data_IF_310249348134
#
_entry.id   IF_310249348134
#
_cell.length_a   1.000
_cell.length_b   1.000
_cell.length_c   1.000
_cell.angle_alpha   90.00
_cell.angle_beta   90.00
_cell.angle_gamma   90.00
#
_symmetry.space_group_name_H-M   'P 1'
#
loop_
_entity.id
_entity.type
_entity.pdbx_description
1 polymer ?
#
# COMPACT_ATOMS: atom_id res chain seq x y z
N UNK A 1 15.04 -7.97 -13.38
CA UNK A 1 14.59 -8.82 -11.83
C UNK A 1 12.95 -7.99 -11.78
N UNK A 2 12.05 -8.55 -12.33
CA UNK A 2 10.29 -7.88 -12.25
C UNK A 2 9.90 -8.35 -11.36
N UNK A 3 10.34 -7.85 -10.05
CA UNK A 3 9.83 -8.49 -9.18
C UNK A 3 9.06 -7.30 -8.38
N UNK A 4 7.88 -6.96 -7.85
CA UNK A 4 7.03 -6.73 -6.74
C UNK A 4 6.73 -6.73 -5.46
N UNK A 5 6.41 -5.75 -4.25
CA UNK A 5 6.16 -5.99 -2.84
C UNK A 5 4.95 -5.10 -2.42
N UNK A 6 3.83 -5.89 -1.87
CA UNK A 6 2.82 -5.27 -1.82
C UNK A 6 2.45 -5.26 -0.38
N UNK A 7 2.70 -3.88 0.36
CA UNK A 7 2.30 -3.47 1.73
C UNK A 7 0.57 -3.22 1.65
N UNK A 8 -0.21 -4.06 2.41
CA UNK A 8 -1.48 -3.49 2.95
C UNK A 8 -2.02 -3.39 4.26
N UNK A 9 -2.72 -2.86 4.70
CA UNK A 9 -2.78 -3.34 6.35
C UNK A 9 -3.75 -2.29 6.63
N UNK A 10 -5.12 -2.83 7.62
CA UNK A 10 -5.86 -1.21 8.25
C UNK A 10 -5.26 -0.36 8.25
N UNK A 11 -6.20 0.92 8.35
CA UNK A 11 -5.34 2.16 9.36
C UNK A 11 -4.93 2.36 10.59
N UNK A 12 -4.16 2.30 11.19
CA UNK A 12 -3.22 2.53 12.38
C UNK A 12 -2.64 1.31 12.54
N UNK A 13 -2.35 0.56 11.68
CA UNK A 13 -1.36 -0.49 11.98
C UNK A 13 0.09 -0.74 12.21
N UNK A 14 0.51 0.55 11.27
CA UNK A 14 1.33 0.93 11.04
C UNK A 14 2.61 0.81 9.47
N UNK A 15 1.87 0.29 9.13
CA UNK A 15 2.27 -0.02 7.91
C UNK A 15 3.32 1.23 7.33
N UNK A 16 2.88 2.44 7.21
CA UNK A 16 3.75 3.17 6.58
C UNK A 16 4.93 3.52 7.45
N UNK A 17 5.56 3.22 8.68
CA UNK A 17 6.47 3.03 9.17
C UNK A 17 7.44 2.11 8.72
N UNK A 18 6.61 0.99 8.70
CA UNK A 18 7.52 -0.32 7.89
C UNK A 18 7.76 -0.31 6.47
N UNK A 19 7.01 0.66 5.63
CA UNK A 19 7.21 0.63 4.57
C UNK A 19 8.30 1.67 4.14
N UNK A 20 8.69 2.63 4.86
CA UNK A 20 9.63 3.73 4.89
C UNK A 20 10.92 2.87 5.61
N UNK A 21 10.93 2.17 6.46
CA UNK A 21 12.18 1.28 7.19
C UNK A 21 12.04 0.40 6.14
N UNK A 22 11.55 -0.59 4.91
CA UNK A 22 11.76 -1.15 3.85
C UNK A 22 12.91 -0.09 3.03
N UNK A 23 12.21 1.12 2.52
CA UNK A 23 12.96 1.45 1.49
C UNK A 23 14.31 1.96 1.95
N UNK A 24 14.72 2.35 3.25
CA UNK A 24 15.85 3.23 3.74
C UNK A 24 16.78 1.65 3.55
N UNK A 25 16.55 0.81 4.35
CA UNK A 25 17.03 -1.12 4.13
C UNK A 25 17.86 -1.72 3.18
N UNK A 26 16.52 -1.49 2.30
CA UNK A 26 17.05 -2.06 0.51
C UNK A 26 16.96 -0.98 -0.56
N UNK A 27 18.22 -1.08 -0.64
CA UNK A 27 18.77 0.37 -1.75
C UNK A 27 17.71 0.33 -3.30
N UNK A 28 17.81 -1.53 -3.19
CA UNK A 28 17.09 -2.41 -4.58
C UNK A 28 15.31 -2.25 -4.85
N UNK A 29 14.88 -1.33 -3.76
CA UNK A 29 13.27 -0.82 -3.23
C UNK A 29 13.05 0.39 -4.17
N UNK A 30 12.38 0.73 -5.01
CA UNK A 30 11.79 1.79 -5.63
C UNK A 30 10.54 1.93 -5.37
N UNK A 31 9.55 3.02 -4.72
CA UNK A 31 8.34 3.60 -4.04
C UNK A 31 7.30 3.33 -5.46
N UNK A 32 6.29 2.72 -5.86
CA UNK A 32 5.29 3.48 -6.85
C UNK A 32 4.54 4.10 -6.72
N UNK A 33 4.60 5.28 -7.32
CA UNK A 33 3.75 6.37 -7.57
C UNK A 33 2.24 6.64 -8.01
N UNK A 34 1.31 6.09 -6.95
CA UNK A 34 -0.11 5.95 -7.40
C UNK A 34 -0.58 7.42 -8.07
N UNK A 35 -1.33 7.43 -8.93
CA UNK A 35 -2.92 8.28 -9.59
C UNK A 35 -3.60 8.63 -8.53
N UNK A 36 -4.32 9.55 -8.25
CA UNK A 36 -5.27 9.61 -7.79
C UNK A 36 -6.41 11.26 -8.64
N UNK A 37 -7.45 10.82 -8.24
CA UNK A 37 -7.99 12.17 -9.06
C UNK A 37 -8.80 13.57 -7.73
N UNK A 38 -7.93 13.18 -6.28
CA UNK A 38 -8.37 14.39 -4.97
C UNK A 38 -7.71 14.99 -5.30
N UNK A 39 -7.85 16.21 -4.82
CA UNK A 39 -6.87 17.48 -4.63
C UNK A 39 -5.95 17.23 -3.66
N UNK A 40 -4.88 17.46 -3.92
CA UNK A 40 -3.76 17.36 -2.89
C UNK A 40 -4.09 18.32 -1.47
N UNK A 41 -3.36 17.63 -0.40
CA UNK A 41 -3.72 17.97 0.71
C UNK A 41 -1.95 18.37 1.75
N UNK A 42 -2.60 19.68 1.73
CA UNK A 42 -1.03 20.13 3.19
C UNK A 42 -0.23 20.62 1.92
N UNK A 43 0.73 19.80 2.11
CA UNK A 43 2.09 20.01 1.21
C UNK A 43 2.05 18.86 0.30
N UNK A 44 1.58 17.63 -0.24
CA UNK A 44 1.67 17.06 -1.11
C UNK A 44 1.98 17.54 -2.68
N UNK A 45 2.85 17.17 -3.07
CA UNK A 45 3.06 17.63 -4.21
C UNK A 45 2.95 16.60 -5.46
N UNK A 46 2.40 16.82 -6.47
CA UNK A 46 2.45 16.11 -8.02
C UNK A 46 3.96 15.32 -8.61
N UNK A 47 3.62 14.36 -8.75
CA UNK A 47 4.64 12.98 -9.29
C UNK A 47 5.57 13.15 -7.74
N UNK A 48 5.31 13.25 -6.48
CA UNK A 48 6.23 13.02 -5.49
C UNK A 48 5.29 11.75 -4.63
N UNK A 49 3.98 12.59 -4.11
CA UNK A 49 3.15 11.80 -3.21
C UNK A 49 2.17 11.30 -4.07
N UNK A 50 1.88 11.64 -5.15
CA UNK A 50 0.57 11.18 -6.14
C UNK A 50 1.04 11.80 -7.41
N UNK A 51 0.25 11.06 -8.54
CA UNK A 51 0.27 11.60 -10.18
C UNK A 51 -1.41 12.24 -9.63
N UNK A 52 -1.69 13.15 -9.17
CA UNK A 52 -3.02 14.24 -9.46
C UNK A 52 -3.20 14.40 -10.29
N UNK A 53 -4.49 13.83 -10.94
CA UNK A 53 -5.07 14.04 -12.34
C UNK A 53 -6.49 15.01 -12.10
N UNK A 54 -7.43 14.94 -13.19
CA UNK A 54 -8.49 15.30 -13.53
C UNK A 54 -9.19 13.74 -13.75
N UNK A 55 -10.63 13.71 -12.96
CA UNK A 55 -11.23 12.93 -13.46
C UNK A 55 -11.83 12.43 -15.00
N UNK A 56 -11.31 12.96 -15.69
CA UNK A 56 -11.52 13.13 -17.33
C UNK A 56 -10.08 12.51 -18.23
N UNK A 57 -8.99 12.75 -17.52
CA UNK A 57 -7.45 12.98 -17.47
C UNK A 57 -7.31 10.94 -17.38
N UNK A 58 -8.12 10.91 -15.72
CA UNK A 58 -8.03 9.43 -14.95
C UNK A 58 -8.71 8.34 -16.44
N UNK A 59 -10.20 8.80 -16.69
CA UNK A 59 -11.07 8.27 -17.45
C UNK A 59 -10.52 7.84 -18.47
N UNK A 60 -9.46 8.69 -19.07
CA UNK A 60 -8.81 8.67 -20.46
C UNK A 60 -7.65 7.23 -20.54
N UNK A 61 -7.39 7.35 -19.61
CA UNK A 61 -6.13 6.34 -19.20
C UNK A 61 -6.47 4.68 -18.87
N UNK A 62 -8.36 4.91 -18.08
CA UNK A 62 -8.80 3.66 -18.08
C UNK A 62 -8.69 3.21 -19.75
N UNK A 63 -9.65 3.85 -20.63
CA UNK A 63 -9.77 3.94 -21.85
C UNK A 63 -8.60 2.97 -22.86
N UNK A 64 -7.23 3.76 -22.31
CA UNK A 64 -6.21 3.24 -22.94
C UNK A 64 -5.46 2.09 -22.60
N UNK A 65 -6.27 1.74 -21.15
CA UNK A 65 -5.34 0.37 -20.40
C UNK A 65 -4.15 0.64 -20.07
N UNK A 66 -4.20 1.49 -19.56
CA UNK A 66 -2.81 2.19 -18.77
C UNK A 66 -2.88 1.90 -16.94
N UNK A 67 -3.46 1.16 -16.55
CA UNK A 67 -3.37 0.90 -15.18
C UNK A 67 -3.57 -0.79 -15.08
N UNK A 68 -2.51 -0.91 -14.33
CA UNK A 68 -2.29 -2.00 -13.74
C UNK A 68 -3.73 -2.74 -12.53
N UNK A 69 -4.29 -1.72 -12.02
CA UNK A 69 -5.24 -1.84 -10.96
C UNK A 69 -5.82 -0.30 -11.00
N UNK A 70 -7.19 -0.06 -10.93
CA UNK A 70 -7.67 1.24 -10.29
C UNK A 70 -8.83 0.82 -9.64
N UNK A 71 -9.76 1.82 -9.05
CA UNK A 71 -10.71 1.99 -7.72
C UNK A 71 -11.14 3.05 -7.82
N UNK A 72 -12.79 3.58 -8.29
CA UNK A 72 -13.48 4.19 -7.98
C UNK A 72 -13.95 4.20 -6.72
N UNK A 73 -13.31 5.27 -5.65
CA UNK A 73 -13.41 4.68 -4.15
C UNK A 73 -14.95 6.04 -3.54
N UNK A 74 -15.51 6.95 -4.49
CA UNK A 74 -16.13 7.51 -4.46
C UNK A 74 -16.21 8.54 -5.74
N UNK A 75 -18.31 8.80 -5.75
CA UNK A 75 -18.44 9.30 -7.75
C UNK A 75 -17.02 10.38 -7.65
N UNK A 76 -16.60 9.99 -8.86
CA UNK A 76 -15.22 10.92 -9.54
C UNK A 76 -13.92 10.98 -8.51
N UNK A 77 -13.68 10.00 -7.60
CA UNK A 77 -12.42 9.49 -6.76
C UNK A 77 -12.05 8.36 -6.84
N UNK A 78 -10.61 8.98 -7.66
CA UNK A 78 -10.14 7.45 -8.31
C UNK A 78 -8.83 7.35 -7.71
N UNK A 79 -8.22 6.37 -7.44
CA UNK A 79 -6.96 5.73 -7.59
C UNK A 79 -6.22 4.59 -8.36
N UNK A 80 -5.10 4.83 -8.53
CA UNK A 80 -4.59 3.76 -9.42
C UNK A 80 -3.39 3.81 -9.77
N UNK A 81 -2.49 2.74 -10.04
CA UNK A 81 -1.41 2.01 -10.18
C UNK A 81 -1.13 2.10 -11.88
N UNK A 82 -0.09 2.72 -12.47
CA UNK A 82 0.07 3.05 -13.57
C UNK A 82 1.30 1.97 -14.34
N UNK A 83 0.61 1.15 -15.33
CA UNK A 83 1.65 0.28 -15.91
C UNK A 83 3.11 0.62 -16.48
N UNK A 84 3.46 2.29 -16.72
CA UNK A 84 4.09 3.22 -16.99
C UNK A 84 5.38 3.26 -15.77
N UNK A 85 4.97 3.50 -14.38
CA UNK A 85 5.84 3.52 -13.30
C UNK A 85 5.94 2.43 -12.82
N UNK A 86 5.50 1.23 -13.02
CA UNK A 86 6.07 -0.21 -13.06
C UNK A 86 7.03 0.08 -13.59
N UNK A 87 6.98 -0.02 -15.10
CA UNK A 87 8.04 -0.55 -16.05
C UNK A 87 9.51 0.63 -15.86
N UNK A 88 8.81 1.45 -15.47
CA UNK A 88 10.18 2.78 -14.99
C UNK A 88 11.06 2.54 -13.88
N UNK A 89 10.52 1.89 -13.25
CA UNK A 89 11.15 1.03 -11.93
C UNK A 89 11.84 0.00 -12.45
N UNK A 90 11.44 -0.98 -13.16
CA UNK A 90 11.98 -2.38 -13.46
C UNK A 90 13.34 -2.12 -14.37
N UNK A 91 13.05 -0.82 -15.32
CA UNK A 91 13.47 -0.45 -16.28
C UNK A 91 14.98 0.17 -15.83
N UNK A 92 15.61 0.79 -14.11
CA UNK A 92 16.52 0.60 -13.43
C UNK A 92 16.73 -0.60 -12.61
N UNK A 93 16.45 -1.64 -13.13
CA UNK A 93 17.01 -2.70 -12.36
C UNK A 93 16.38 -2.97 -10.58
N UNK A 94 15.25 -1.86 -10.15
CA UNK A 94 14.80 -2.38 -9.16
C UNK A 94 13.45 -3.17 -9.09
N UNK A 95 12.91 -3.52 -7.88
CA UNK A 95 12.04 -3.98 -7.02
C UNK A 95 10.58 -2.61 -6.82
N UNK A 96 9.91 -2.87 -7.33
CA UNK A 96 8.92 -2.16 -6.86
C UNK A 96 8.17 -2.51 -5.52
N UNK A 97 8.05 -1.16 -4.90
CA UNK A 97 7.37 -1.27 -3.65
C UNK A 97 5.88 -0.43 -3.52
N UNK A 98 4.80 -0.96 -3.19
CA UNK A 98 3.59 -0.22 -2.99
C UNK A 98 2.93 -0.39 -2.04
N UNK A 99 2.32 0.66 -1.15
CA UNK A 99 1.39 1.15 -0.39
C UNK A 99 0.13 1.24 -0.60
N UNK A 100 -0.70 0.50 -0.53
CA UNK A 100 -2.04 -0.04 -0.80
C UNK A 100 -3.14 -0.51 0.41
N UNK A 101 -4.14 -0.15 0.00
CA UNK A 101 -5.24 -0.39 0.93
C UNK A 101 -5.65 -2.18 0.47
N UNK A 102 -6.62 -2.56 1.37
CA UNK A 102 -6.36 -4.11 1.13
C UNK A 102 -7.08 -4.49 -0.33
N UNK A 103 -8.06 -3.70 -0.76
CA UNK A 103 -8.60 -4.20 -2.47
C UNK A 103 -7.42 -4.42 -3.16
N UNK A 104 -6.86 -2.95 -3.22
CA UNK A 104 -5.50 -2.44 -3.94
C UNK A 104 -4.39 -3.56 -3.87
N UNK A 105 -4.17 -4.39 -2.60
CA UNK A 105 -3.08 -5.03 -2.56
C UNK A 105 -4.20 -6.23 -2.88
N UNK A 106 -4.94 -6.62 -2.65
CA UNK A 106 -5.42 -8.19 -3.77
C UNK A 106 -5.56 -8.12 -5.18
N UNK A 107 -5.97 -6.86 -5.67
CA UNK A 107 -5.45 -6.56 -6.88
C UNK A 107 -4.22 -6.49 -7.75
N UNK A 108 -3.46 -5.95 -6.90
CA UNK A 108 -2.11 -5.75 -7.38
C UNK A 108 -1.67 -7.35 -7.71
N UNK A 109 -1.62 -7.86 -6.91
CA UNK A 109 -1.11 -9.65 -6.14
C UNK A 109 -1.96 -10.39 -7.18
N UNK A 110 -3.19 -10.07 -7.45
CA UNK A 110 -4.19 -10.74 -8.60
C UNK A 110 -3.19 -10.65 -9.92
N UNK A 111 -2.61 -9.51 -10.33
CA UNK A 111 -1.99 -9.40 -11.60
C UNK A 111 -0.86 -9.38 -11.82
N UNK A 112 0.10 -9.27 -10.75
CA UNK A 112 1.42 -9.71 -10.85
C UNK A 112 1.97 -11.21 -10.69
N UNK A 113 0.61 -11.70 -9.72
CA UNK A 113 1.02 -13.46 -9.07
C UNK A 113 2.19 -13.42 -8.70
N UNK A 114 2.83 -14.55 -9.33
CA UNK A 114 4.40 -15.10 -8.98
C UNK A 114 5.41 -13.89 -8.29
N UNK A 115 5.11 -12.94 -9.20
CA UNK A 115 6.36 -12.33 -9.11
C UNK A 115 6.12 -11.15 -8.37
N UNK A 116 4.88 -11.03 -7.32
CA UNK A 116 4.63 -10.48 -6.28
C UNK A 116 4.61 -11.24 -4.91
N UNK A 117 5.30 -10.74 -3.49
CA UNK A 117 5.19 -10.70 -2.25
C UNK A 117 4.09 -9.58 -1.65
N UNK A 118 3.06 -10.64 -1.27
CA UNK A 118 2.25 -9.57 -0.90
C UNK A 118 2.39 -9.93 0.91
N UNK A 119 2.03 -9.01 1.55
CA UNK A 119 2.28 -8.62 3.00
C UNK A 119 1.46 -7.59 3.42
N UNK A 120 0.66 -8.24 4.49
CA UNK A 120 -0.88 -7.64 5.56
C UNK A 120 0.30 -7.60 6.78
N UNK A 121 0.08 -6.26 6.95
CA UNK A 121 0.67 -5.65 8.48
C UNK A 121 -0.95 -5.79 9.26
N UNK A 122 -0.51 -6.54 9.99
CA UNK A 122 -1.70 -6.86 11.03
C UNK A 122 -1.38 -6.14 12.26
N UNK A 123 -2.82 -5.55 13.39
CA UNK A 123 -2.17 -5.01 14.49
C UNK A 123 -2.60 -5.73 15.58
N UNK A 124 -1.99 -6.09 16.63
CA UNK A 124 -2.10 -7.08 17.30
C UNK A 124 -3.26 -7.58 17.70
N UNK A 125 -4.59 -6.40 17.91
CA UNK A 125 -5.77 -6.57 18.15
C UNK A 125 -6.29 -5.29 17.91
N UNK A 126 -7.79 -5.34 17.55
CA UNK A 126 -8.67 -4.34 17.22
C UNK A 126 -8.43 -3.33 18.75
N UNK A 127 -8.60 -3.55 19.48
CA UNK A 127 -8.87 -2.34 21.01
C UNK A 127 -7.20 -2.07 21.03
N UNK A 128 -5.71 -2.06 20.59
CA UNK A 128 -5.00 -1.71 20.16
C UNK A 128 -4.75 -0.89 19.27
N UNK A 129 -5.30 -0.89 17.65
CA UNK A 129 -5.60 0.26 16.56
C UNK A 129 -6.56 0.65 17.32
N UNK A 130 -7.63 0.70 17.98
CA UNK A 130 -8.68 1.65 18.07
C UNK A 130 -7.84 2.85 19.35
N UNK A 131 -6.91 2.24 20.14
CA UNK A 131 -6.29 3.22 21.32
C UNK A 131 -4.78 3.84 20.39
N UNK A 132 -4.28 2.96 19.09
CA UNK A 132 -3.32 4.52 18.16
C UNK A 132 -4.32 5.00 17.68
N UNK A 133 -5.27 4.68 17.17
CA UNK A 133 -6.22 6.00 16.69
C UNK A 133 -6.51 6.90 17.29
N UNK A 134 -6.72 6.92 18.68
CA UNK A 134 -7.36 7.73 19.79
C UNK A 134 -6.11 8.80 20.07
N UNK A 135 -4.79 7.81 20.59
CA UNK A 135 -3.91 8.21 20.48
C UNK A 135 -3.28 9.71 19.46
N UNK A 136 -3.36 9.22 18.27
CA UNK A 136 -2.99 10.11 17.03
C UNK A 136 -3.46 11.62 17.45
N UNK A 137 -4.92 11.69 17.92
CA UNK A 137 -5.45 12.93 18.18
C UNK A 137 -5.73 13.48 16.93
N UNK A 138 -5.75 13.16 16.07
CA UNK A 138 -6.02 13.74 14.69
C UNK A 138 -7.75 13.64 14.02
N UNK A 139 -8.60 12.61 14.89
CA UNK A 139 -9.85 12.19 14.67
C UNK A 139 -10.75 12.41 15.75
N UNK A 140 -11.73 12.83 15.03
CA UNK A 140 -12.96 12.98 15.93
C UNK A 140 -13.55 11.32 16.28
N UNK A 141 -14.40 11.22 17.58
CA UNK A 141 -14.59 9.93 18.02
C UNK A 141 -15.86 9.19 17.08
N UNK A 142 -16.31 9.33 16.06
CA UNK A 142 -17.38 8.81 15.28
C UNK A 142 -16.49 8.78 13.71
N UNK A 143 -15.22 9.73 13.35
CA UNK A 143 -14.44 9.21 12.92
C UNK A 143 -13.51 7.68 12.82
N UNK A 144 -12.76 7.84 14.12
CA UNK A 144 -12.53 6.56 14.76
C UNK A 144 -13.61 5.58 14.75
N UNK A 145 -14.41 5.42 15.44
CA UNK A 145 -15.36 4.18 15.62
C UNK A 145 -15.61 3.76 14.03
N UNK A 146 -15.88 4.54 12.83
CA UNK A 146 -15.97 4.18 11.43
C UNK A 146 -14.53 3.79 10.76
N UNK A 147 -13.66 4.01 11.41
CA UNK A 147 -11.80 3.10 11.22
C UNK A 147 -12.03 1.89 11.53
N UNK A 148 -12.36 2.05 12.94
CA UNK A 148 -12.25 1.01 13.88
C UNK A 148 -13.12 -0.31 13.03
N UNK A 149 -14.57 0.45 12.27
CA UNK A 149 -15.34 -1.01 12.15
C UNK A 149 -14.79 -1.40 10.23
N UNK A 150 -14.45 -0.30 10.16
CA UNK A 150 -13.62 -0.92 8.33
C UNK A 150 -12.34 -1.55 8.62
N UNK A 151 -11.70 -1.50 9.76
CA UNK A 151 -10.29 -2.11 9.99
C UNK A 151 -10.64 -3.90 10.30
N UNK A 152 -11.71 -3.72 11.09
CA UNK A 152 -12.66 -5.45 11.32
C UNK A 152 -12.95 -5.57 9.80
N UNK A 153 -13.28 -5.19 9.21
CA UNK A 153 -13.91 -5.87 8.01
C UNK A 153 -12.51 -6.44 7.13
N UNK A 154 -11.43 -4.93 7.44
CA UNK A 154 -10.02 -5.35 6.15
C UNK A 154 -9.51 -6.64 6.67
N UNK A 155 -9.55 -6.91 7.90
CA UNK A 155 -8.87 -7.66 9.01
C UNK A 155 -9.31 -9.17 8.40
N UNK A 156 -10.84 -9.30 8.22
CA UNK A 156 -10.94 -10.61 7.04
C UNK A 156 -10.51 -11.41 5.98
N UNK A 157 -9.79 -10.22 5.47
CA UNK A 157 -8.99 -10.22 4.36
C UNK A 157 -8.13 -10.53 4.32
N UNK A 158 -7.05 -10.80 5.30
CA UNK A 158 -5.72 -11.06 5.70
C UNK A 158 -5.49 -12.23 4.89
N UNK A 159 -5.84 -13.03 4.93
CA UNK A 159 -5.63 -14.67 4.66
C UNK A 159 -5.54 -14.76 3.02
N UNK A 160 -5.36 -13.38 2.43
CA UNK A 160 -5.95 -12.97 1.14
C UNK A 160 -3.99 -12.59 0.37
N UNK A 161 -3.51 -12.66 1.77
CA UNK A 161 -1.87 -11.93 1.45
C UNK A 161 -1.10 -13.41 1.41
N UNK A 162 0.40 -12.91 0.84
CA UNK A 162 1.23 -14.21 1.10
C UNK A 162 1.52 -14.54 2.35
N UNK A 163 2.18 -13.45 3.03
CA UNK A 163 2.17 -13.18 4.63
C UNK A 163 1.53 -11.76 5.41
N UNK A 164 1.18 -12.44 6.67
CA UNK A 164 0.76 -11.55 7.36
C UNK A 164 1.97 -11.35 8.80
N UNK A 165 2.40 -10.21 9.11
CA UNK A 165 3.15 -9.32 10.02
C UNK A 165 2.68 -8.38 10.94
N UNK A 166 2.47 -9.64 12.56
CA UNK A 166 1.87 -8.58 13.60
C UNK A 166 2.65 -7.90 13.96
N UNK A 167 2.14 -6.93 14.36
CA UNK A 167 2.78 -5.35 14.47
C UNK A 167 2.36 -5.22 15.71
N UNK A 168 2.98 -6.20 16.81
CA UNK A 168 2.95 -5.88 18.55
C UNK A 168 3.71 -4.94 18.72
N UNK A 169 5.43 -5.50 18.54
CA UNK A 169 6.71 -4.88 18.31
C UNK A 169 7.22 -4.68 17.00
N UNK A 170 7.61 -2.97 17.46
CA UNK A 170 7.97 -2.61 15.65
C UNK A 170 9.12 -3.24 14.96
N UNK A 171 10.42 -3.49 16.19
CA UNK A 171 11.45 -3.59 15.54
C UNK A 171 11.61 -5.45 15.62
N UNK A 172 10.48 -6.41 15.85
CA UNK A 172 10.46 -7.52 15.56
C UNK A 172 9.65 -7.49 14.20
N UNK A 173 8.77 -6.78 13.76
CA UNK A 173 8.04 -6.79 12.93
C UNK A 173 9.16 -5.68 11.61
N UNK A 174 10.06 -4.80 11.97
CA UNK A 174 10.96 -4.44 10.88
C UNK A 174 11.96 -6.08 10.86
N UNK A 175 12.07 -6.95 11.71
CA UNK A 175 13.44 -7.58 11.42
C UNK A 175 12.82 -8.93 10.38
N UNK A 176 11.31 -9.10 10.74
CA UNK A 176 10.55 -9.91 9.84
C UNK A 176 10.14 -9.53 8.79
N UNK A 177 9.99 -8.56 8.05
CA UNK A 177 9.74 -7.80 7.21
C UNK A 177 11.05 -7.69 5.95
N UNK A 178 12.44 -7.55 6.70
CA UNK A 178 13.39 -7.26 6.43
C UNK A 178 13.63 -8.81 5.75
N UNK A 179 13.26 -10.07 6.87
CA UNK A 179 14.09 -11.61 6.34
C UNK A 179 12.84 -11.97 5.06
N UNK A 180 11.97 -11.62 5.28
CA UNK A 180 10.48 -11.43 3.84
C UNK A 180 11.25 -11.10 2.76
N UNK A 181 11.73 -9.59 2.73
CA UNK A 181 12.09 -9.30 1.18
C UNK A 181 13.38 -9.65 1.28
N UNK A 182 14.35 -10.02 1.87
CA UNK A 182 15.75 -10.44 1.38
C UNK A 182 15.41 -11.44 0.65
N UNK A 183 14.84 -12.95 1.59
CA UNK A 183 14.44 -13.68 0.79
C UNK A 183 13.55 -13.82 -0.37
N UNK A 184 12.35 -12.87 -0.93
CA UNK A 184 11.97 -12.50 -1.86
C UNK A 184 12.87 -12.50 -3.03
N UNK A 185 13.64 -11.25 -2.65
CA UNK A 185 14.37 -10.62 -3.58
C UNK A 185 15.70 -11.47 -3.91
N UNK A 186 16.23 -12.42 -3.56
CA UNK A 186 17.45 -13.52 -3.33
C UNK A 186 16.63 -14.78 -3.95
N UNK A 187 15.75 -15.19 -4.39
CA UNK A 187 14.57 -16.46 -5.04
C UNK A 187 15.02 -16.00 -6.24
N UNK A 188 14.56 -17.05 -7.37
CA UNK A 188 15.22 -17.11 -8.76
C UNK A 188 13.93 -16.94 -9.32
#
# INVERSE_FOLDING_TARGET
>A
MNKVIIFSAPSGSGKTTLVKHSLETFPELEFSISCTTRQPRGSEVHTVDYHFLTPDEFRQKISEDAFVEYEEVYTDKYYGTLKSEVEKIWNKGKVVIFDVDVKGGISLKKYFGEKALSIFIEPPSIEELERRLITRNTDDAETIKTRVAKAEEEMTYANEFDKIVVNTDLDEAKKEIENLIKNFISSH
#
